data_IF_534314091042
#
_entry.id   IF_534314091042
#
_cell.length_a   1.000
_cell.length_b   1.000
_cell.length_c   1.000
_cell.angle_alpha   90.00
_cell.angle_beta   90.00
_cell.angle_gamma   90.00
#
_symmetry.space_group_name_H-M   'P 1'
#
loop_
_entity.id
_entity.type
_entity.pdbx_description
1 polymer ?
#
# COMPACT_ATOMS: atom_id res chain seq x y z
N UNK A 1 -12.21 -45.66 15.88
CA UNK A 1 -12.06 -44.83 14.70
C UNK A 1 -13.16 -44.67 14.70
N UNK A 2 -13.37 -43.23 14.86
CA UNK A 2 -14.57 -42.41 14.49
C UNK A 2 -14.29 -41.18 14.10
N UNK A 3 -14.30 -40.45 13.08
CA UNK A 3 -14.12 -39.87 12.53
C UNK A 3 -15.29 -38.73 12.76
N UNK A 4 -14.32 -37.84 13.62
CA UNK A 4 -15.67 -36.00 13.69
C UNK A 4 -14.90 -35.68 12.26
N UNK A 5 -16.27 -35.60 11.82
CA UNK A 5 -16.79 -34.52 10.56
C UNK A 5 -17.00 -33.14 11.81
N UNK A 6 -16.65 -32.47 11.35
CA UNK A 6 -16.64 -30.87 11.61
C UNK A 6 -17.61 -30.57 10.71
N UNK A 7 -18.74 -29.86 10.81
CA UNK A 7 -19.29 -28.94 9.98
C UNK A 7 -19.12 -27.96 10.42
N UNK A 8 -18.57 -27.10 8.84
CA UNK A 8 -18.54 -25.78 9.14
C UNK A 8 -20.01 -25.11 8.72
N UNK A 9 -20.92 -24.65 9.56
CA UNK A 9 -21.76 -24.06 9.00
C UNK A 9 -21.88 -22.36 8.78
N UNK A 10 -21.93 -22.32 7.55
CA UNK A 10 -21.73 -21.13 6.85
C UNK A 10 -22.98 -20.50 7.46
N UNK A 11 -23.11 -19.09 7.90
CA UNK A 11 -24.02 -18.19 8.23
C UNK A 11 -23.88 -17.29 7.47
N UNK A 12 -24.73 -17.32 5.86
CA UNK A 12 -25.02 -16.35 4.95
C UNK A 12 -26.18 -15.27 5.59
N UNK A 13 -25.79 -14.46 6.30
CA UNK A 13 -26.91 -13.44 7.07
C UNK A 13 -27.37 -12.52 5.66
N UNK A 14 -28.06 -12.66 5.12
CA UNK A 14 -28.77 -11.76 4.08
C UNK A 14 -29.78 -10.36 4.90
N UNK A 15 -29.44 -9.46 5.20
CA UNK A 15 -29.92 -8.38 5.35
C UNK A 15 -30.55 -7.81 4.22
N UNK A 16 -32.24 -7.97 4.40
CA UNK A 16 -33.39 -7.44 3.27
C UNK A 16 -33.76 -5.92 4.05
N UNK A 17 -33.21 -4.91 3.26
CA UNK A 17 -33.74 -3.56 3.59
C UNK A 17 -34.04 -3.41 2.01
N UNK A 18 -35.83 -2.87 2.58
CA UNK A 18 -36.74 -2.77 1.34
C UNK A 18 -36.22 -1.22 0.62
N UNK A 19 -35.55 -0.80 -0.46
CA UNK A 19 -35.20 0.78 -0.95
C UNK A 19 -33.72 0.38 -1.51
N UNK A 20 -33.80 0.19 -2.94
CA UNK A 20 -32.52 0.29 -3.58
C UNK A 20 -31.61 -0.94 -3.42
N UNK A 21 -32.20 -2.23 -4.18
CA UNK A 21 -31.16 -3.71 -4.06
C UNK A 21 -29.19 -3.41 -5.20
N UNK A 22 -29.33 -2.10 -5.44
CA UNK A 22 -27.71 -2.19 -5.92
C UNK A 22 -26.92 -1.78 -5.29
N UNK A 23 -26.65 -1.82 -3.45
CA UNK A 23 -25.85 -1.49 -2.93
C UNK A 23 -25.38 -2.32 -1.52
N UNK A 24 -25.69 -3.93 -1.67
CA UNK A 24 -25.46 -5.06 -0.62
C UNK A 24 -24.51 -4.77 -0.62
N UNK A 25 -23.51 -4.95 0.36
CA UNK A 25 -22.39 -5.08 0.78
C UNK A 25 -22.16 -6.51 1.40
N UNK A 26 -21.30 -7.65 2.05
CA UNK A 26 -21.42 -9.20 3.01
C UNK A 26 -19.94 -9.36 2.85
N UNK A 27 -20.17 -9.66 4.44
CA UNK A 27 -18.65 -10.20 5.01
C UNK A 27 -18.69 -11.58 5.41
N UNK A 28 -17.50 -11.99 4.99
CA UNK A 28 -17.51 -13.61 5.44
C UNK A 28 -16.37 -14.10 6.10
N UNK A 29 -16.70 -14.47 7.59
CA UNK A 29 -15.21 -14.58 8.04
C UNK A 29 -14.45 -15.35 7.75
N UNK A 30 -12.87 -14.92 7.62
CA UNK A 30 -12.19 -16.09 6.76
C UNK A 30 -11.26 -17.25 7.72
N UNK A 31 -11.04 -16.34 8.93
CA UNK A 31 -9.88 -16.59 9.49
C UNK A 31 -10.10 -15.69 10.86
N UNK A 32 -9.27 -16.74 11.55
CA UNK A 32 -9.17 -15.79 13.34
C UNK A 32 -7.87 -15.87 13.72
N UNK A 33 -6.94 -14.66 14.22
CA UNK A 33 -5.41 -14.73 14.38
C UNK A 33 -5.48 -14.45 16.02
N UNK A 34 -4.95 -15.33 16.90
CA UNK A 34 -4.50 -14.64 18.61
C UNK A 34 -3.76 -14.23 17.96
N UNK A 35 -3.19 -12.95 19.03
CA UNK A 35 -2.13 -12.47 19.37
C UNK A 35 -0.48 -13.43 19.10
N UNK A 36 -0.91 -14.31 19.90
CA UNK A 36 0.66 -15.30 19.77
C UNK A 36 1.01 -15.82 18.42
N UNK A 37 -0.51 -15.68 17.37
CA UNK A 37 0.32 -15.91 15.87
C UNK A 37 0.73 -15.23 15.51
N UNK A 38 0.09 -13.86 15.48
CA UNK A 38 0.44 -12.84 15.13
C UNK A 38 1.93 -12.26 15.61
N UNK A 39 2.01 -12.65 16.52
CA UNK A 39 3.56 -12.52 16.88
C UNK A 39 4.61 -13.16 16.41
N UNK A 40 4.45 -14.07 16.14
CA UNK A 40 4.74 -15.50 15.11
C UNK A 40 4.81 -15.40 13.72
N UNK A 41 4.24 -14.79 13.25
CA UNK A 41 4.35 -13.89 12.01
C UNK A 41 5.08 -13.02 11.70
N UNK A 42 5.06 -12.15 12.54
CA UNK A 42 5.80 -10.79 12.78
C UNK A 42 7.17 -11.41 12.63
N UNK A 43 7.67 -12.00 13.50
CA UNK A 43 9.39 -12.98 13.78
C UNK A 43 9.60 -13.57 12.04
N UNK A 44 8.35 -14.40 11.46
CA UNK A 44 8.55 -15.10 10.42
C UNK A 44 9.20 -13.90 8.68
N UNK A 45 8.38 -13.02 9.38
CA UNK A 45 8.64 -11.84 8.26
C UNK A 45 9.93 -10.98 8.68
N UNK A 46 10.53 -11.53 9.82
CA UNK A 46 11.78 -10.65 9.75
C UNK A 46 11.87 -9.68 11.20
N UNK A 47 10.60 -9.14 10.91
CA UNK A 47 10.26 -8.55 12.37
C UNK A 47 11.11 -8.62 13.63
N UNK A 48 11.85 -8.00 14.44
CA UNK A 48 12.52 -8.54 15.67
C UNK A 48 11.32 -8.38 16.75
N UNK A 49 11.45 -8.84 17.57
CA UNK A 49 10.17 -9.23 18.67
C UNK A 49 10.21 -8.06 19.99
N UNK A 50 10.93 -7.67 19.61
CA UNK A 50 11.42 -6.19 20.59
C UNK A 50 10.66 -5.08 19.54
N UNK A 51 10.58 -4.80 18.18
CA UNK A 51 10.05 -3.81 18.19
C UNK A 51 8.44 -4.21 17.61
N UNK A 52 7.97 -5.10 17.66
CA UNK A 52 6.46 -5.54 17.35
C UNK A 52 5.57 -5.99 18.42
N UNK A 53 4.87 -5.73 18.94
CA UNK A 53 3.66 -6.43 19.96
C UNK A 53 2.50 -6.49 19.27
N UNK A 54 2.11 -7.77 19.51
CA UNK A 54 0.58 -7.65 18.94
C UNK A 54 -0.58 -7.78 19.81
N UNK A 55 -1.17 -7.11 20.10
CA UNK A 55 -1.82 -6.39 21.14
C UNK A 55 -3.67 -6.85 21.54
N UNK A 56 -3.84 -7.19 19.93
CA UNK A 56 -5.18 -7.42 19.98
C UNK A 56 -5.36 -9.01 18.75
N UNK A 57 -6.26 -9.97 19.26
CA UNK A 57 -6.62 -10.90 18.34
C UNK A 57 -7.56 -10.16 17.23
N UNK A 58 -7.25 -10.63 15.75
CA UNK A 58 -7.76 -10.09 14.51
C UNK A 58 -9.03 -11.18 14.07
N UNK A 59 -10.37 -10.94 13.75
CA UNK A 59 -11.10 -11.44 12.86
C UNK A 59 -10.35 -11.03 11.56
N UNK A 60 -10.54 -11.60 10.06
CA UNK A 60 -10.41 -11.52 8.91
C UNK A 60 -11.58 -11.96 8.27
N UNK A 61 -12.21 -10.76 7.60
CA UNK A 61 -13.80 -11.27 7.03
C UNK A 61 -13.04 -10.87 5.27
N UNK A 62 -13.52 -11.75 4.16
CA UNK A 62 -13.68 -11.56 3.15
C UNK A 62 -14.68 -10.87 2.71
N UNK A 63 -14.56 -9.49 2.13
CA UNK A 63 -16.11 -8.06 2.30
C UNK A 63 -16.18 -8.26 0.50
N UNK A 64 -17.31 -8.75 0.07
CA UNK A 64 -17.78 -8.63 -1.44
C UNK A 64 -18.64 -7.47 -1.33
N UNK A 65 -18.33 -6.55 -2.51
CA UNK A 65 -19.23 -5.06 -2.22
C UNK A 65 -19.12 -4.45 -3.72
N UNK A 66 -19.96 -3.59 -4.36
CA UNK A 66 -20.09 -3.17 -5.33
C UNK A 66 -20.23 -1.70 -5.65
N UNK A 67 -19.21 -1.57 -6.77
CA UNK A 67 -18.51 -0.23 -7.06
C UNK A 67 -18.67 0.23 -8.42
N UNK A 68 -18.69 1.43 -9.13
CA UNK A 68 -19.07 2.00 -10.47
C UNK A 68 -17.75 1.20 -10.75
N UNK A 69 -17.96 1.05 -12.27
CA UNK A 69 -17.05 0.84 -13.26
C UNK A 69 -17.21 0.46 -14.61
N UNK A 70 -16.41 1.84 -15.31
CA UNK A 70 -16.80 1.75 -16.91
C UNK A 70 -18.26 2.05 -17.57
N UNK A 71 -19.60 2.67 -16.24
CA UNK A 71 -20.61 2.91 -16.65
C UNK A 71 -21.32 2.24 -15.89
N UNK A 72 -20.81 0.78 -15.28
CA UNK A 72 -21.76 -0.33 -14.93
C UNK A 72 -21.36 -0.53 -13.49
N UNK A 73 -22.02 -1.00 -12.42
CA UNK A 73 -21.87 -1.16 -10.84
C UNK A 73 -21.32 -2.90 -11.19
N UNK A 74 -19.94 -3.22 -10.56
CA UNK A 74 -19.47 -4.35 -11.00
C UNK A 74 -19.34 -4.69 -9.14
N UNK A 75 -19.16 -5.93 -8.88
CA UNK A 75 -19.11 -6.73 -7.57
C UNK A 75 -17.29 -6.81 -7.22
N UNK A 76 -17.03 -6.10 -6.69
CA UNK A 76 -15.27 -6.68 -6.44
C UNK A 76 -14.90 -7.09 -4.44
N UNK A 77 -13.84 -7.42 -4.58
CA UNK A 77 -13.70 -8.13 -3.09
C UNK A 77 -12.72 -7.23 -1.97
N UNK A 78 -12.57 -7.55 -1.10
CA UNK A 78 -11.04 -7.28 -0.13
C UNK A 78 -10.98 -8.16 0.87
N UNK A 79 -10.16 -8.05 1.86
CA UNK A 79 -9.66 -8.15 2.87
C UNK A 79 -9.99 -6.95 4.24
N UNK A 80 -10.85 -7.68 5.18
CA UNK A 80 -11.22 -6.24 6.29
C UNK A 80 -10.72 -7.15 7.45
N UNK A 81 -9.32 -6.74 8.32
CA UNK A 81 -8.98 -7.07 9.21
C UNK A 81 -9.91 -6.64 10.60
N UNK A 82 -10.45 -7.09 11.50
CA UNK A 82 -11.31 -6.33 12.90
C UNK A 82 -10.35 -6.62 14.02
N UNK A 83 -9.76 -5.78 14.97
CA UNK A 83 -8.79 -6.05 16.24
C UNK A 83 -10.04 -6.22 17.09
N UNK A 84 -10.13 -7.72 17.74
CA UNK A 84 -10.81 -7.62 18.63
C UNK A 84 -10.79 -7.22 19.94
N UNK A 85 -11.97 -6.97 21.18
CA UNK A 85 -11.62 -6.55 22.34
C UNK A 85 -11.54 -4.47 22.99
N UNK A 86 -11.75 -4.29 21.51
CA UNK A 86 -12.23 -2.97 21.80
C UNK A 86 -13.79 -2.37 22.15
N UNK A 87 -14.10 -1.85 23.94
CA UNK A 87 -14.82 -2.06 24.07
C UNK A 87 -15.42 -0.14 23.64
N UNK A 88 -16.50 -0.12 23.73
CA UNK A 88 -17.28 1.36 23.56
C UNK A 88 -17.03 2.36 24.97
N UNK A 89 -16.75 3.49 24.36
CA UNK A 89 -16.81 4.38 23.06
C UNK A 89 -15.83 4.58 22.16
N UNK A 90 -14.84 3.43 22.02
CA UNK A 90 -13.21 3.41 21.30
C UNK A 90 -13.74 3.57 20.19
N UNK A 91 -13.67 3.92 19.27
CA UNK A 91 -13.67 3.97 17.82
C UNK A 91 -12.31 3.30 17.14
N UNK A 92 -12.39 2.73 15.94
CA UNK A 92 -11.09 2.42 15.52
C UNK A 92 -11.00 3.40 14.22
N UNK A 93 -9.40 2.92 13.74
CA UNK A 93 -9.22 4.02 12.74
C UNK A 93 -9.25 3.70 11.42
N UNK A 94 -9.81 3.76 10.31
CA UNK A 94 -9.59 2.71 8.77
C UNK A 94 -8.09 3.35 8.47
N UNK A 95 -7.26 1.79 8.11
CA UNK A 95 -6.07 2.05 7.39
C UNK A 95 -5.91 0.94 6.17
N UNK A 96 -6.23 1.72 4.80
CA UNK A 96 -6.42 1.35 3.55
C UNK A 96 -4.85 0.63 3.50
N UNK A 97 -4.93 -0.40 3.03
CA UNK A 97 -3.52 -0.74 2.61
C UNK A 97 -3.63 -1.43 1.20
N UNK A 98 -3.34 -0.67 0.34
CA UNK A 98 -3.05 -1.31 -1.26
C UNK A 98 -1.85 -2.08 -1.92
N UNK A 99 -2.08 -3.24 -2.08
CA UNK A 99 -1.59 -4.39 -1.94
C UNK A 99 -0.53 -4.42 -3.44
N UNK A 100 0.27 -4.70 -3.55
CA UNK A 100 1.39 -4.76 -4.97
C UNK A 100 0.75 -5.60 -5.84
N UNK A 101 1.62 -5.80 -6.97
CA UNK A 101 1.31 -6.29 -8.05
C UNK A 101 1.23 -7.68 -8.00
N UNK A 102 -0.10 -7.99 -8.46
CA UNK A 102 -0.48 -10.05 -8.37
C UNK A 102 -1.10 -10.18 -9.49
N UNK A 103 -0.80 -11.21 -10.35
CA UNK A 103 -0.89 -11.74 -11.61
C UNK A 103 -2.58 -12.28 -11.39
N UNK A 104 -2.80 -13.47 -10.08
CA UNK A 104 -3.33 -14.60 -10.24
C UNK A 104 -4.07 -14.04 -9.01
N UNK A 105 -5.64 -14.20 -9.35
CA UNK A 105 -6.56 -13.55 -8.67
C UNK A 105 -6.70 -14.03 -7.16
N UNK A 106 -6.56 -15.67 -7.22
CA UNK A 106 -5.93 -16.21 -5.89
C UNK A 106 -5.43 -15.91 -4.74
N UNK A 107 -4.41 -14.57 -5.17
CA UNK A 107 -2.96 -14.30 -4.60
C UNK A 107 -3.56 -13.07 -4.02
N UNK A 108 -4.75 -12.52 -4.05
CA UNK A 108 -4.86 -11.31 -3.40
C UNK A 108 -5.55 -11.16 -2.22
N UNK A 109 -5.53 -10.33 -1.46
CA UNK A 109 -5.92 -10.07 0.11
C UNK A 109 -6.81 -11.13 0.50
N UNK A 110 -8.46 -10.92 0.00
CA UNK A 110 -9.24 -11.70 0.84
C UNK A 110 -8.88 -13.45 0.56
N UNK A 111 -8.45 -13.64 -0.18
CA UNK A 111 -7.90 -15.25 -0.62
C UNK A 111 -6.57 -15.51 1.08
N UNK A 112 -5.86 -14.64 1.54
CA UNK A 112 -5.05 -14.30 2.50
C UNK A 112 -3.73 -14.91 1.69
N UNK A 113 -3.32 -14.36 0.44
CA UNK A 113 -1.77 -14.35 -0.62
C UNK A 113 -1.18 -13.68 0.35
N UNK A 114 -0.01 -13.48 0.01
CA UNK A 114 1.28 -13.20 0.53
C UNK A 114 1.19 -11.98 1.31
N UNK A 115 0.45 -10.89 0.46
CA UNK A 115 0.51 -9.30 1.47
C UNK A 115 -1.08 -9.41 2.17
N UNK A 116 -2.02 -10.36 2.23
CA UNK A 116 -3.08 -10.39 3.13
C UNK A 116 -2.50 -10.50 4.74
N UNK A 117 -1.74 -11.26 4.68
CA UNK A 117 -0.83 -11.60 5.79
C UNK A 117 -1.00 -10.23 6.68
N UNK A 118 -0.13 -9.48 5.84
CA UNK A 118 0.43 -8.20 6.16
C UNK A 118 -0.98 -7.22 7.00
N UNK A 119 -2.43 -7.27 6.88
CA UNK A 119 -3.22 -6.89 7.49
C UNK A 119 -3.46 -7.11 8.79
N UNK A 120 -3.46 -8.80 9.25
CA UNK A 120 -3.69 -8.84 10.53
C UNK A 120 -2.28 -8.31 11.33
N UNK A 121 -1.00 -8.15 10.92
CA UNK A 121 0.18 -7.60 11.75
C UNK A 121 -0.82 -6.06 12.51
N UNK A 122 -0.77 -5.09 10.85
CA UNK A 122 -1.27 -4.01 11.11
C UNK A 122 -2.62 -3.65 11.85
N UNK A 123 -3.48 -4.96 11.52
CA UNK A 123 -5.00 -4.60 12.73
C UNK A 123 -4.74 -5.10 13.89
N UNK A 124 -3.78 -5.77 14.39
CA UNK A 124 -3.23 -6.05 15.99
C UNK A 124 -3.24 -4.61 16.48
N UNK A 125 -2.54 -3.49 16.08
CA UNK A 125 -1.66 -2.50 16.49
C UNK A 125 -3.19 -1.56 16.71
N UNK A 126 -4.31 -2.29 16.31
CA UNK A 126 -5.87 -1.51 16.84
C UNK A 126 -6.38 -0.85 15.71
N UNK A 127 -6.24 -0.84 14.57
CA UNK A 127 -6.27 -0.43 13.36
C UNK A 127 -7.64 -1.00 12.92
N UNK A 128 -8.59 -0.83 12.10
CA UNK A 128 -9.24 -1.61 10.81
C UNK A 128 -8.84 -1.47 9.79
N UNK A 129 -8.12 -2.71 9.04
CA UNK A 129 -7.38 -2.67 8.33
C UNK A 129 -8.04 -3.32 7.20
N UNK A 130 -7.95 -2.29 6.28
CA UNK A 130 -9.01 -2.84 4.59
C UNK A 130 -7.74 -2.82 3.86
N UNK A 131 -8.08 -4.10 2.81
CA UNK A 131 -7.05 -4.30 1.50
C UNK A 131 -8.27 -4.71 0.37
N UNK A 132 -8.41 -3.93 -0.35
CA UNK A 132 -9.38 -4.18 -1.60
C UNK A 132 -8.28 -5.00 -2.69
N UNK A 133 -8.97 -5.81 -3.13
CA UNK A 133 -8.51 -6.98 -4.08
C UNK A 133 -8.22 -6.21 -5.64
N UNK A 134 -9.23 -5.19 -5.88
CA UNK A 134 -9.11 -4.46 -6.79
C UNK A 134 -9.89 -4.85 -7.93
N UNK A 135 -10.13 -4.28 -9.21
CA UNK A 135 -11.10 -5.11 -10.43
C UNK A 135 -10.20 -6.01 -10.92
N UNK A 136 -10.84 -6.95 -11.34
CA UNK A 136 -10.15 -8.33 -12.45
C UNK A 136 -9.36 -9.41 -11.44
N UNK A 137 -8.80 -8.54 -10.25
CA UNK A 137 -8.83 -9.83 -8.43
C UNK A 137 -9.48 -10.23 -7.88
N UNK A 138 -9.27 -11.30 -6.72
CA UNK A 138 -10.17 -11.46 -5.70
C UNK A 138 -11.48 -12.53 -6.58
N UNK A 139 -12.30 -12.08 -6.09
CA UNK A 139 -13.59 -12.63 -6.82
C UNK A 139 -14.36 -11.96 -8.28
N UNK A 140 -13.56 -10.93 -8.88
CA UNK A 140 -13.51 -10.27 -9.78
C UNK A 140 -13.37 -11.28 -11.30
N UNK A 141 -13.50 -11.51 -11.97
CA UNK A 141 -13.28 -12.59 -13.34
C UNK A 141 -13.33 -10.95 -14.53
N UNK A 142 -13.11 -9.94 -14.03
CA UNK A 142 -12.96 -9.19 -15.32
C UNK A 142 -11.05 -8.75 -15.57
N UNK A 143 -10.98 -8.33 -16.78
CA UNK A 143 -9.55 -7.92 -16.39
C UNK A 143 -8.77 -6.72 -15.40
N UNK A 144 -7.87 -7.19 -15.26
CA UNK A 144 -7.64 -6.07 -14.12
C UNK A 144 -6.49 -4.91 -14.76
N UNK A 145 -7.26 -3.71 -14.73
CA UNK A 145 -6.39 -2.18 -15.16
C UNK A 145 -5.59 -2.30 -14.08
N UNK A 146 -4.35 -2.68 -14.63
CA UNK A 146 -2.91 -2.93 -14.00
C UNK A 146 -2.33 -1.05 -14.08
N UNK A 147 -2.37 -0.37 -12.34
CA UNK A 147 -1.81 0.57 -12.40
C UNK A 147 -2.87 1.84 -13.28
N UNK A 148 -3.72 1.28 -13.11
CA UNK A 148 -5.20 2.44 -13.57
C UNK A 148 -5.60 3.40 -12.08
N UNK A 149 -5.17 4.61 -11.99
CA UNK A 149 -5.43 5.53 -10.95
C UNK A 149 -7.19 5.67 -10.37
N UNK A 150 -7.92 5.45 -11.35
CA UNK A 150 -9.11 5.70 -10.70
C UNK A 150 -9.83 4.63 -10.42
N UNK A 151 -9.56 3.00 -11.47
CA UNK A 151 -10.25 1.79 -10.52
C UNK A 151 -9.49 1.48 -9.46
N UNK A 152 -8.07 1.68 -8.93
CA UNK A 152 -7.60 1.44 -7.95
C UNK A 152 -8.07 2.38 -6.40
N UNK A 153 -8.32 3.60 -6.86
CA UNK A 153 -9.00 4.40 -5.84
C UNK A 153 -9.91 4.17 -5.78
N UNK A 154 -11.02 3.77 -6.33
CA UNK A 154 -12.42 3.38 -6.77
C UNK A 154 -12.61 2.39 -5.31
N UNK A 155 -11.84 1.23 -6.46
CA UNK A 155 -11.58 0.10 -5.23
C UNK A 155 -11.35 0.31 -3.46
N UNK A 156 -10.36 0.87 -3.19
CA UNK A 156 -9.91 1.81 -1.80
C UNK A 156 -11.34 2.35 -1.07
N UNK A 157 -12.00 3.71 -1.73
CA UNK A 157 -12.87 4.26 -1.54
C UNK A 157 -14.02 3.53 -1.56
N UNK A 158 -14.76 2.48 -1.87
CA UNK A 158 -15.88 2.02 -1.96
C UNK A 158 -15.83 1.00 -1.28
N UNK A 159 -14.58 0.25 -0.84
CA UNK A 159 -14.24 -0.78 0.67
C UNK A 159 -14.41 0.04 1.66
N UNK A 160 -13.96 1.53 1.70
CA UNK A 160 -14.42 2.53 2.86
C UNK A 160 -15.45 2.37 3.43
N UNK A 161 -16.56 2.62 2.15
CA UNK A 161 -17.92 2.65 2.76
C UNK A 161 -18.34 1.32 2.72
N UNK A 162 -18.18 -0.05 2.77
CA UNK A 162 -18.52 -1.19 2.71
C UNK A 162 -17.80 -1.13 4.20
N UNK A 163 -17.10 -1.12 4.87
CA UNK A 163 -16.23 -0.93 6.07
C UNK A 163 -17.16 -0.62 7.37
N UNK A 164 -17.63 0.82 6.68
CA UNK A 164 -18.82 2.00 7.40
C UNK A 164 -20.01 1.25 7.64
N UNK A 165 -20.96 0.58 6.49
CA UNK A 165 -22.13 -0.01 6.67
C UNK A 165 -22.11 -1.26 7.54
N UNK A 166 -20.85 -1.93 6.88
CA UNK A 166 -20.69 -3.05 7.94
C UNK A 166 -20.11 -3.15 9.48
N UNK A 167 -20.21 -1.68 9.89
CA UNK A 167 -19.64 -1.31 11.63
C UNK A 167 -20.74 -2.29 12.43
N UNK A 168 -22.05 -1.84 12.19
CA UNK A 168 -22.63 -2.14 13.25
C UNK A 168 -23.33 -3.61 13.54
N UNK A 169 -23.06 -4.04 12.13
CA UNK A 169 -23.07 -5.91 12.29
C UNK A 169 -21.82 -6.55 12.57
N UNK A 170 -20.18 -6.13 12.50
CA UNK A 170 -19.00 -6.72 12.83
C UNK A 170 -19.00 -6.14 14.13
N UNK A 171 -19.64 -5.10 14.84
CA UNK A 171 -19.87 -4.61 16.66
C UNK A 171 -18.48 -3.72 16.40
N UNK A 172 -17.84 -3.06 15.72
CA UNK A 172 -17.26 -1.83 15.88
C UNK A 172 -17.73 -0.68 15.36
N UNK A 173 -17.12 0.16 16.07
CA UNK A 173 -17.26 1.81 15.43
C UNK A 173 -15.81 2.66 15.05
N UNK A 174 -16.11 3.69 13.82
CA UNK A 174 -15.04 4.22 13.58
C UNK A 174 -14.98 5.69 14.33
N UNK A 175 -13.49 6.22 14.57
CA UNK A 175 -13.09 7.28 15.02
C UNK A 175 -12.93 8.66 14.29
N UNK A 176 -13.69 8.40 12.90
CA UNK A 176 -13.05 9.13 11.42
C UNK A 176 -11.21 9.36 11.12
N UNK A 177 -10.66 8.61 11.61
CA UNK A 177 -9.46 9.01 11.05
C UNK A 177 -9.46 7.92 9.87
N UNK A 178 -8.79 8.21 9.14
CA UNK A 178 -8.75 7.51 7.65
C UNK A 178 -6.91 7.33 7.41
N UNK A 179 -6.17 6.17 7.60
CA UNK A 179 -4.86 6.64 6.97
C UNK A 179 -4.99 5.60 5.94
N UNK A 180 -4.01 6.18 4.68
CA UNK A 180 -3.58 4.91 3.83
C UNK A 180 -1.88 4.50 3.35
N UNK A 181 -1.98 3.37 3.28
CA UNK A 181 -0.28 3.33 2.95
C UNK A 181 -0.40 2.08 1.77
N UNK A 182 0.52 1.58 0.77
CA UNK A 182 1.04 0.66 -0.32
C UNK A 182 2.24 0.33 -0.30
N UNK A 183 2.42 -0.46 -1.66
CA UNK A 183 4.29 -0.42 -2.10
C UNK A 183 3.84 -0.76 -3.31
N UNK A 184 5.28 -0.53 -3.72
CA UNK A 184 5.04 -0.31 -5.58
C UNK A 184 3.25 0.03 -6.19
N UNK A 185 2.55 -1.01 -6.96
CA UNK A 185 1.42 -0.71 -7.48
C UNK A 185 0.80 -0.18 -6.08
N UNK A 186 0.78 -0.90 -5.18
CA UNK A 186 -0.62 -0.67 -3.69
C UNK A 186 0.33 1.30 -3.49
N UNK A 187 1.95 1.36 -4.10
CA UNK A 187 2.03 2.70 -3.72
C UNK A 187 1.61 3.76 -4.30
N UNK A 188 1.47 3.26 -5.70
CA UNK A 188 -0.07 4.01 -6.63
C UNK A 188 -1.09 4.22 -6.41
N UNK A 189 -1.69 3.71 -6.04
CA UNK A 189 -3.11 3.30 -5.60
C UNK A 189 -3.28 4.15 -4.40
N UNK A 190 -2.43 3.71 -2.94
CA UNK A 190 -2.62 4.99 -2.31
C UNK A 190 -2.70 6.10 -2.27
N UNK A 191 -1.59 6.60 -3.60
CA UNK A 191 -1.60 8.02 -4.07
C UNK A 191 -2.50 8.39 -4.55
N UNK A 192 -3.32 7.23 -5.54
CA UNK A 192 -4.31 8.10 -6.13
C UNK A 192 -5.73 8.41 -4.96
N UNK A 193 -5.75 7.26 -4.17
CA UNK A 193 -6.84 7.63 -3.14
C UNK A 193 -6.66 8.66 -2.54
N UNK A 194 -5.46 8.92 -1.96
CA UNK A 194 -4.85 10.11 -0.74
C UNK A 194 -5.16 11.48 -2.11
N UNK A 195 -5.10 11.40 -3.44
CA UNK A 195 -5.40 12.45 -3.83
C UNK A 195 -7.10 13.17 -4.31
N UNK A 196 -7.54 11.80 -4.44
CA UNK A 196 -8.99 11.90 -4.44
C UNK A 196 -9.73 12.06 -3.16
N UNK A 197 -9.38 11.67 -2.12
CA UNK A 197 -9.84 11.89 -0.73
C UNK A 197 -9.82 13.21 -0.77
N UNK A 198 -8.65 13.80 -1.32
CA UNK A 198 -8.41 15.26 -0.87
C UNK A 198 -8.98 16.41 -2.26
N UNK A 199 -8.85 15.85 -3.18
CA UNK A 199 -9.68 16.68 -4.30
C UNK A 199 -10.46 16.75 -4.60
N UNK A 200 -11.26 15.13 -4.35
CA UNK A 200 -12.89 15.27 -4.57
C UNK A 200 -13.76 15.04 -3.91
N UNK A 201 -15.20 14.51 -3.79
CA UNK A 201 -16.25 14.48 -2.96
C UNK A 201 -15.92 13.34 -2.43
N UNK A 202 -14.92 12.32 -2.58
CA UNK A 202 -14.68 11.21 -1.86
C UNK A 202 -14.01 11.97 0.03
N UNK A 203 -13.93 12.67 0.14
CA UNK A 203 -13.24 13.25 1.29
C UNK A 203 -14.18 13.83 2.29
N UNK A 204 -15.40 14.34 1.30
CA UNK A 204 -16.51 14.97 2.52
C UNK A 204 -17.01 13.75 3.03
N UNK A 205 -17.12 12.47 2.95
CA UNK A 205 -17.07 11.35 3.40
C UNK A 205 -16.41 10.47 4.32
N UNK A 206 -15.26 10.65 3.80
CA UNK A 206 -13.88 10.10 4.36
C UNK A 206 -13.15 10.69 4.40
N UNK A 207 -12.09 11.99 5.22
CA UNK A 207 -11.74 13.11 5.37
C UNK A 207 -9.57 12.38 5.63
N UNK A 208 -8.77 12.19 4.33
CA UNK A 208 -7.42 11.89 5.18
C UNK A 208 -7.33 12.53 5.71
N UNK A 209 -6.35 11.43 6.82
CA UNK A 209 -5.71 12.11 8.43
C UNK A 209 -4.26 11.74 7.94
N UNK A 210 -3.85 11.17 7.20
CA UNK A 210 -2.54 10.69 6.63
C UNK A 210 -2.09 9.52 5.26
N UNK A 211 -0.97 9.77 4.56
CA UNK A 211 -0.77 8.62 3.53
C UNK A 211 0.92 8.38 3.66
N UNK A 212 1.34 7.01 3.50
CA UNK A 212 2.41 6.79 3.67
C UNK A 212 2.50 5.38 2.36
N UNK A 213 2.14 6.13 1.21
CA UNK A 213 2.66 5.16 -0.36
C UNK A 213 4.50 5.20 -0.25
N UNK A 214 4.99 3.55 -0.65
CA UNK A 214 5.94 3.26 -0.81
C UNK A 214 6.54 3.32 -2.36
N UNK A 215 7.37 2.99 -3.14
CA UNK A 215 8.18 2.80 -4.53
C UNK A 215 6.90 2.72 -5.45
N UNK A 216 5.97 3.76 -5.32
CA UNK A 216 4.85 3.93 -6.47
C UNK A 216 5.30 4.76 -7.45
N UNK A 217 4.87 4.35 -8.87
CA UNK A 217 5.15 4.71 -10.08
C UNK A 217 4.55 6.40 -9.89
N UNK A 218 4.67 7.11 -9.48
CA UNK A 218 3.58 8.48 -9.69
C UNK A 218 3.85 9.07 -10.35
N UNK A 219 4.85 9.08 -11.15
CA UNK A 219 4.71 9.97 -12.51
C UNK A 219 5.34 8.93 -14.09
N UNK A 220 4.17 8.27 -13.86
CA UNK A 220 4.22 7.18 -15.22
C UNK A 220 4.50 7.74 -16.68
N UNK A 221 4.27 8.95 -16.76
CA UNK A 221 4.77 9.56 -17.99
C UNK A 221 5.49 10.27 -18.27
N UNK A 222 6.18 10.74 -17.07
CA UNK A 222 7.24 12.03 -17.21
C UNK A 222 8.90 10.73 -16.87
N UNK A 223 8.32 10.09 -15.52
CA UNK A 223 9.43 9.48 -15.19
C UNK A 223 9.62 7.29 -15.31
N UNK A 224 8.92 7.12 -14.87
CA UNK A 224 8.50 5.36 -15.32
C UNK A 224 8.88 5.08 -16.27
N UNK A 225 7.79 5.44 -17.46
CA UNK A 225 7.60 4.71 -18.68
C UNK A 225 9.13 5.08 -19.86
N UNK A 226 9.90 6.30 -19.89
CA UNK A 226 10.73 6.47 -20.33
C UNK A 226 12.13 5.98 -19.55
N UNK A 227 12.08 5.85 -17.82
CA UNK A 227 13.08 5.43 -17.70
C UNK A 227 12.92 3.71 -18.39
N UNK A 228 11.83 2.98 -17.77
CA UNK A 228 11.90 1.39 -18.45
C UNK A 228 12.20 1.02 -20.01
N UNK A 229 11.95 2.14 -20.42
CA UNK A 229 12.50 1.94 -22.19
C UNK A 229 13.44 1.84 -22.46
N UNK A 230 14.35 2.81 -21.39
CA UNK A 230 15.55 3.55 -21.98
C UNK A 230 17.19 2.32 -21.00
N UNK A 231 16.07 1.58 -20.03
CA UNK A 231 16.52 0.85 -19.50
C UNK A 231 17.14 -0.52 -20.72
N UNK A 232 19.02 -1.30 -20.67
CA UNK A 232 18.95 -1.93 -20.95
C UNK A 232 18.32 -3.53 -21.02
N UNK A 233 17.94 -3.51 -19.70
CA UNK A 233 16.28 -4.61 -19.53
C UNK A 233 16.39 -4.07 -18.27
N UNK A 234 15.13 -5.26 -18.34
CA UNK A 234 13.86 -4.95 -17.66
C UNK A 234 13.27 -6.16 -16.82
N UNK A 235 13.28 -5.86 -15.57
CA UNK A 235 13.50 -7.14 -14.79
C UNK A 235 12.17 -7.66 -14.47
N UNK A 236 11.35 -7.66 -14.59
CA UNK A 236 9.73 -7.53 -14.80
C UNK A 236 9.34 -7.10 -15.99
N UNK A 237 9.72 -7.91 -17.06
CA UNK A 237 9.03 -7.26 -18.30
C UNK A 237 7.40 -7.76 -18.62
N UNK A 238 6.82 -8.71 -17.99
CA UNK A 238 5.42 -8.92 -17.79
C UNK A 238 4.33 -7.72 -17.56
N UNK A 239 5.29 -6.67 -16.41
CA UNK A 239 4.39 -5.56 -15.66
C UNK A 239 4.21 -4.46 -17.11
N UNK A 240 4.71 -4.47 -18.27
CA UNK A 240 4.85 -3.81 -19.25
C UNK A 240 3.24 -4.42 -19.92
N UNK A 241 3.40 -5.85 -20.18
CA UNK A 241 2.35 -6.46 -20.91
C UNK A 241 1.03 -6.32 -20.17
N UNK A 242 0.81 -6.40 -18.82
CA UNK A 242 -0.10 -5.84 -17.73
C UNK A 242 -0.83 -4.68 -17.87
N UNK A 243 0.26 -4.03 -18.18
CA UNK A 243 -0.58 -2.80 -17.71
C UNK A 243 -0.89 -2.35 -19.74
N UNK A 244 -0.81 -2.88 -20.71
CA UNK A 244 -1.06 -2.04 -22.02
C UNK A 244 -2.18 -3.08 -22.12
N UNK A 245 -2.42 -4.19 -21.61
CA UNK A 245 -3.64 -4.87 -21.76
C UNK A 245 -4.95 -4.44 -21.05
N UNK A 246 -4.56 -3.96 -19.52
CA UNK A 246 -5.28 -3.49 -18.44
C UNK A 246 -5.50 -2.38 -18.92
N UNK A 247 -4.83 -1.17 -19.47
CA UNK A 247 -5.25 -0.12 -19.39
C UNK A 247 -6.29 -0.10 -21.17
N UNK A 248 -6.14 -1.15 -22.11
CA UNK A 248 -6.67 -1.44 -23.47
C UNK A 248 -8.20 -1.84 -22.74
N UNK A 249 -8.01 -2.31 -22.10
CA UNK A 249 -9.28 -2.91 -21.06
C UNK A 249 -10.76 -1.65 -21.15
N UNK A 250 -9.80 -0.62 -20.07
CA UNK A 250 -10.20 0.64 -19.67
C UNK A 250 -10.66 1.62 -20.64
N UNK A 251 -9.43 2.44 -21.43
CA UNK A 251 -9.56 2.64 -22.43
C UNK A 251 -10.48 2.40 -23.85
N UNK A 252 -9.88 1.28 -24.11
CA UNK A 252 -10.58 0.92 -25.95
C UNK A 252 -10.14 1.31 -27.13
N UNK A 253 -8.53 2.02 -26.86
CA UNK A 253 -8.28 3.06 -28.15
C UNK A 253 -6.76 2.94 -28.09
N UNK A 254 -6.35 1.67 -27.25
CA UNK A 254 -4.50 2.12 -26.97
C UNK A 254 -4.35 0.87 -28.24
N UNK A 255 -4.79 0.05 -29.06
CA UNK A 255 -5.11 -0.92 -29.89
C UNK A 255 -5.91 -1.60 -30.54
N UNK A 256 -5.85 -2.20 -31.31
CA UNK A 256 -7.12 -2.84 -31.82
C UNK A 256 -6.68 -4.54 -32.27
N UNK A 257 -5.29 -4.69 -31.96
CA UNK A 257 -5.19 -6.08 -31.84
C UNK A 257 -3.30 -6.24 -31.28
N UNK A 258 -3.50 -7.23 -30.10
CA UNK A 258 -1.85 -6.74 -29.59
C UNK A 258 -0.94 -7.42 -30.64
N UNK A 259 -0.95 -7.46 -32.21
CA UNK A 259 0.59 -7.98 -33.03
C UNK A 259 0.86 -6.18 -33.40
N UNK A 260 -0.12 -5.28 -33.09
CA UNK A 260 0.17 -3.52 -33.03
C UNK A 260 1.28 -3.26 -32.32
N UNK A 261 1.31 -3.81 -30.58
CA UNK A 261 1.95 -3.82 -29.51
C UNK A 261 3.27 -4.57 -29.44
N UNK A 262 2.98 -5.78 -29.31
CA UNK A 262 3.95 -6.81 -28.81
C UNK A 262 4.02 -7.36 -30.58
N UNK A 263 5.59 -8.39 -30.56
CA UNK A 263 6.17 -8.80 -31.13
C UNK A 263 5.29 -10.50 -30.76
N UNK A 264 5.50 -11.34 -32.45
CA UNK A 264 5.28 -12.61 -31.83
C UNK A 264 6.11 -13.29 -31.42
N UNK A 265 6.17 -14.37 -30.51
CA UNK A 265 5.09 -15.18 -30.25
C UNK A 265 4.25 -14.18 -28.98
N UNK A 266 4.98 -13.47 -28.72
CA UNK A 266 4.27 -12.57 -27.49
C UNK A 266 2.84 -12.19 -27.51
N UNK A 267 2.47 -11.14 -28.79
CA UNK A 267 1.35 -10.73 -28.84
C UNK A 267 -0.07 -11.86 -29.37
N UNK A 268 0.43 -13.30 -29.40
CA UNK A 268 -0.41 -14.29 -29.53
C UNK A 268 -0.70 -14.86 -27.96
N UNK A 269 0.11 -14.51 -27.46
CA UNK A 269 0.22 -15.78 -25.80
C UNK A 269 -0.04 -14.87 -24.66
N UNK A 270 0.25 -13.57 -24.67
CA UNK A 270 0.01 -12.42 -23.04
C UNK A 270 -1.55 -12.82 -22.76
N UNK A 271 -2.12 -12.70 -23.59
CA UNK A 271 -3.57 -12.05 -23.17
C UNK A 271 -4.25 -13.60 -22.28
N UNK A 272 -3.93 -14.91 -23.17
CA UNK A 272 -3.92 -16.38 -22.14
C UNK A 272 -3.40 -16.59 -21.13
N UNK A 273 -2.05 -15.81 -20.77
CA UNK A 273 -1.34 -15.64 -19.69
C UNK A 273 -1.35 -14.87 -18.76
N UNK A 274 -2.35 -14.19 -19.00
CA UNK A 274 -3.02 -12.47 -17.86
C UNK A 274 -4.46 -12.98 -17.98
N UNK A 275 -4.91 -14.11 -17.70
CA UNK A 275 -6.11 -14.79 -17.63
C UNK A 275 -6.29 -14.71 -16.02
N UNK A 276 -5.73 -14.11 -14.70
CA UNK A 276 -6.05 -14.27 -13.81
C UNK A 276 -5.54 -15.97 -13.44
N UNK A 277 -5.28 -16.71 -13.66
CA UNK A 277 -4.86 -17.88 -13.23
C UNK A 277 -3.10 -18.15 -13.01
N UNK A 278 -2.57 -17.53 -13.58
CA UNK A 278 -0.99 -17.94 -13.43
C UNK A 278 -0.08 -17.14 -13.12
N UNK A 279 0.95 -17.49 -12.12
CA UNK A 279 2.03 -16.70 -11.06
C UNK A 279 2.47 -15.63 -12.35
N UNK A 280 3.09 -14.68 -11.27
CA UNK A 280 4.32 -14.25 -11.84
C UNK A 280 5.57 -14.67 -12.53
N UNK A 281 6.20 -15.70 -11.89
CA UNK A 281 7.10 -16.66 -12.71
C UNK A 281 7.10 -16.35 -13.81
N UNK A 282 5.78 -17.59 -14.22
CA UNK A 282 5.13 -18.22 -15.14
C UNK A 282 4.90 -17.05 -16.51
N UNK A 283 4.36 -16.02 -15.99
CA UNK A 283 4.22 -14.84 -17.32
C UNK A 283 5.80 -13.90 -17.29
N UNK A 284 6.42 -14.02 -16.30
CA UNK A 284 8.08 -13.40 -16.69
C UNK A 284 8.89 -14.60 -17.63
N UNK A 285 8.56 -15.54 -17.17
CA UNK A 285 9.37 -16.51 -18.37
C UNK A 285 9.06 -16.62 -19.36
N UNK A 286 8.04 -16.47 -19.52
CA UNK A 286 7.26 -16.27 -21.11
C UNK A 286 7.32 -14.98 -21.48
N UNK A 287 8.23 -14.37 -21.02
CA UNK A 287 8.78 -12.97 -21.89
C UNK A 287 9.83 -13.09 -22.77
N UNK A 288 10.50 -11.81 -23.17
CA UNK A 288 11.67 -11.77 -23.64
C UNK A 288 12.44 -11.13 -22.17
N UNK A 289 13.63 -11.10 -22.39
CA UNK A 289 14.98 -10.37 -21.73
C UNK A 289 14.77 -9.13 -21.83
N UNK A 290 14.61 -8.67 -23.45
CA UNK A 290 14.48 -6.73 -23.67
C UNK A 290 13.40 -6.50 -23.99
N UNK A 291 13.41 -5.41 -23.65
CA UNK A 291 11.99 -4.73 -23.87
C UNK A 291 11.60 -4.35 -25.98
N UNK A 292 12.88 -4.56 -26.50
CA UNK A 292 13.30 -4.23 -27.60
C UNK A 292 12.66 -5.58 -28.72
N UNK A 293 12.56 -6.59 -28.15
CA UNK A 293 12.38 -8.14 -28.49
C UNK A 293 10.55 -8.18 -28.45
N UNK A 294 10.45 -7.61 -27.39
CA UNK A 294 8.81 -7.38 -26.88
C UNK A 294 7.95 -6.69 -27.73
N UNK A 295 8.51 -5.52 -27.78
CA UNK A 295 7.56 -4.38 -28.36
C UNK A 295 7.49 -3.90 -29.79
N UNK A 296 6.84 -3.84 -30.56
CA UNK A 296 6.87 -3.68 -32.14
C UNK A 296 7.72 -2.38 -32.09
N UNK A 297 9.39 -2.48 -32.76
CA UNK A 297 10.11 -1.52 -32.88
C UNK A 297 9.70 -0.09 -33.45
N UNK A 298 8.35 -0.10 -34.09
CA UNK A 298 7.91 1.26 -34.58
C UNK A 298 7.46 2.01 -33.74
N UNK A 299 6.49 1.28 -32.49
CA UNK A 299 5.60 1.79 -32.04
C UNK A 299 6.37 2.47 -30.86
N UNK A 300 7.44 2.43 -30.25
CA UNK A 300 8.27 3.20 -29.50
C UNK A 300 8.49 4.66 -30.09
N UNK A 301 9.22 4.75 -31.37
CA UNK A 301 9.44 5.80 -32.15
C UNK A 301 8.53 6.51 -32.40
N UNK A 302 7.17 5.56 -32.69
CA UNK A 302 5.59 6.87 -32.20
C UNK A 302 5.22 6.92 -31.35
N UNK A 303 5.16 6.71 -30.37
CA UNK A 303 4.85 6.96 -28.50
C UNK A 303 6.20 8.14 -28.26
N UNK A 304 7.24 8.40 -28.65
CA UNK A 304 8.60 8.94 -28.34
C UNK A 304 8.30 10.24 -28.62
N UNK A 305 7.67 10.39 -30.22
CA UNK A 305 7.80 11.34 -31.39
C UNK A 305 6.25 12.13 -31.41
N UNK A 306 5.50 11.35 -31.05
CA UNK A 306 4.03 11.58 -30.94
C UNK A 306 3.12 12.17 -29.17
N UNK A 307 3.26 13.08 -28.70
CA UNK A 307 2.96 13.56 -27.17
C UNK A 307 1.67 12.79 -26.89
N UNK A 308 1.06 13.10 -28.22
CA UNK A 308 -0.94 13.14 -28.39
C UNK A 308 -0.89 11.48 -28.83
N UNK A 309 0.32 10.82 -28.30
CA UNK A 309 0.12 9.29 -28.67
C UNK A 309 -0.87 8.76 -27.44
N UNK A 310 -1.94 7.82 -27.98
CA UNK A 310 -2.90 7.23 -27.04
C UNK A 310 -2.49 6.50 -25.90
N UNK A 311 -1.14 5.75 -25.33
CA UNK A 311 -0.41 5.30 -24.59
C UNK A 311 0.08 6.68 -23.53
N UNK A 312 0.79 7.56 -24.35
CA UNK A 312 1.37 9.13 -24.07
C UNK A 312 -0.05 9.33 -22.95
N UNK A 313 -1.15 9.35 -23.41
CA UNK A 313 -2.46 10.13 -23.17
C UNK A 313 -2.57 9.32 -21.75
N UNK A 314 -3.21 7.80 -22.01
CA UNK A 314 -3.53 7.02 -21.09
C UNK A 314 -2.33 7.18 -19.92
N UNK A 315 -1.23 7.27 -20.14
CA UNK A 315 -0.09 7.24 -19.23
C UNK A 315 -0.18 9.20 -18.16
N UNK A 316 -0.36 9.94 -18.73
CA UNK A 316 -0.58 10.99 -17.90
C UNK A 316 -2.03 10.77 -17.53
N UNK A 317 -3.28 10.35 -17.74
CA UNK A 317 -4.25 10.03 -17.43
C UNK A 317 -3.97 9.30 -15.70
N UNK A 318 -3.09 8.53 -15.63
CA UNK A 318 -2.69 7.42 -14.49
C UNK A 318 -0.88 8.69 -13.70
N UNK A 319 -0.88 9.65 -13.95
CA UNK A 319 0.09 10.30 -13.10
C UNK A 319 -1.02 10.86 -11.95
N UNK A 320 -0.24 10.62 -10.70
CA UNK A 320 -0.55 10.45 -9.38
C UNK A 320 -0.42 11.40 -8.94
N UNK A 321 0.31 12.08 -8.78
CA UNK A 321 1.32 13.31 -7.93
C UNK A 321 1.01 14.77 -7.77
N UNK A 322 0.16 15.55 -8.87
CA UNK A 322 0.00 16.53 -9.47
C UNK A 322 -1.12 17.08 -8.29
N UNK A 323 -1.10 17.11 -7.55
CA UNK A 323 -2.26 17.63 -5.87
C UNK A 323 -1.10 18.02 -4.84
N UNK A 324 -2.31 18.94 -4.15
CA UNK A 324 -1.59 19.39 -2.92
C UNK A 324 -2.30 18.82 -1.70
N UNK A 325 -1.15 18.01 -1.02
CA UNK A 325 -1.58 17.27 0.03
C UNK A 325 -2.37 18.76 1.24
N UNK A 326 -3.73 18.27 1.86
CA UNK A 326 -4.05 18.53 3.05
C UNK A 326 -3.95 18.01 3.88
N UNK A 327 -3.16 16.64 4.31
CA UNK A 327 -2.81 15.77 5.15
C UNK A 327 -1.55 15.35 5.15
N UNK A 328 -1.02 15.04 6.26
CA UNK A 328 0.99 14.57 6.41
C UNK A 328 0.48 13.53 5.10
N UNK A 329 1.74 13.12 4.62
CA UNK A 329 1.94 12.47 2.95
C UNK A 329 3.80 12.22 3.41
N UNK A 330 3.94 10.93 3.42
CA UNK A 330 5.03 10.49 4.05
C UNK A 330 5.37 9.69 2.68
N UNK A 331 6.65 9.66 1.71
CA UNK A 331 7.06 8.87 0.04
C UNK A 331 8.04 7.81 0.69
N UNK A 332 7.94 6.97 0.57
CA UNK A 332 9.11 5.86 0.57
C UNK A 332 9.59 5.35 -0.30
N UNK A 333 10.87 5.28 -0.70
CA UNK A 333 11.64 5.11 -1.90
C UNK A 333 12.86 4.43 -1.12
N UNK A 334 13.71 3.31 -2.02
CA UNK A 334 15.31 2.68 -2.28
C UNK A 334 16.32 3.21 -3.43
N UNK A 335 17.25 3.64 -3.35
CA UNK A 335 18.08 4.44 -4.27
C UNK A 335 18.18 3.04 -5.16
N UNK A 336 18.34 2.18 -4.98
CA UNK A 336 18.65 0.29 -6.20
C UNK A 336 17.26 -0.12 -6.71
N UNK A 337 16.02 0.43 -6.65
CA UNK A 337 14.68 0.22 -7.01
C UNK A 337 15.19 -0.41 -8.14
N UNK A 338 15.29 -1.42 -8.75
CA UNK A 338 15.19 -1.56 -10.43
C UNK A 338 13.56 -1.74 -10.93
N UNK A 339 12.72 -1.54 -10.28
CA UNK A 339 11.26 -1.76 -10.76
C UNK A 339 10.81 -0.81 -11.35
N UNK A 340 10.77 -0.02 -9.78
CA UNK A 340 10.16 1.86 -9.66
C UNK A 340 11.11 2.39 -9.35
N UNK A 341 11.81 2.80 -10.28
CA UNK A 341 12.37 4.10 -10.51
C UNK A 341 12.36 5.02 -8.95
N UNK A 342 12.97 5.71 -8.15
CA UNK A 342 13.07 5.98 -6.70
C UNK A 342 13.10 7.73 -7.56
N UNK A 343 13.15 8.29 -8.40
CA UNK A 343 12.64 9.54 -9.46
C UNK A 343 11.29 9.78 -9.10
N UNK A 344 10.49 8.91 -9.12
CA UNK A 344 8.93 9.25 -9.28
C UNK A 344 8.52 9.65 -7.54
N UNK A 345 9.02 9.53 -6.87
CA UNK A 345 9.12 9.87 -5.03
C UNK A 345 9.60 11.77 -5.36
N UNK A 346 10.85 11.75 -5.78
CA UNK A 346 11.70 12.67 -6.23
C UNK A 346 10.91 13.71 -6.68
N UNK A 347 10.29 13.27 -7.79
CA UNK A 347 9.56 14.35 -8.96
C UNK A 347 8.47 14.73 -8.31
N UNK A 348 7.60 13.86 -7.62
CA UNK A 348 6.37 14.33 -6.54
C UNK A 348 6.33 15.55 -5.40
N UNK A 349 7.65 14.96 -4.89
CA UNK A 349 8.05 15.74 -3.82
C UNK A 349 8.45 17.17 -4.14
N UNK A 350 9.32 17.42 -5.14
CA UNK A 350 9.62 18.66 -5.91
C UNK A 350 8.53 19.16 -6.53
N UNK A 351 7.63 18.66 -7.45
CA UNK A 351 6.20 19.16 -7.69
C UNK A 351 5.56 19.87 -6.55
N UNK A 352 5.16 19.01 -5.68
CA UNK A 352 4.22 19.65 -4.11
C UNK A 352 5.07 20.68 -3.34
N UNK A 353 6.28 20.47 -3.56
CA UNK A 353 6.88 21.76 -3.07
C UNK A 353 7.33 23.34 -3.90
N UNK A 354 7.28 23.14 -5.00
CA UNK A 354 6.55 24.14 -6.29
C UNK A 354 5.79 24.68 -5.56
N UNK A 355 4.67 23.51 -5.69
CA UNK A 355 3.30 24.52 -5.25
C UNK A 355 3.11 24.78 -3.94
N UNK A 356 3.78 24.92 -2.88
CA UNK A 356 3.82 25.25 -1.86
C UNK A 356 3.37 24.72 -0.80
N UNK A 357 3.41 23.46 -0.78
CA UNK A 357 2.90 22.31 -0.09
C UNK A 357 4.04 22.20 1.17
N UNK A 358 3.57 22.13 1.87
CA UNK A 358 4.65 21.81 3.49
C UNK A 358 3.84 20.51 4.36
N UNK A 359 3.23 19.80 3.92
CA UNK A 359 2.66 18.68 4.10
C UNK A 359 3.30 17.33 3.82
N UNK A 360 4.23 16.94 2.76
CA UNK A 360 4.55 15.97 2.51
C UNK A 360 5.96 15.57 2.55
N UNK A 361 6.27 14.71 2.56
CA UNK A 361 8.25 13.96 2.27
C UNK A 361 8.58 12.91 1.73
N UNK A 362 9.71 12.65 0.71
CA UNK A 362 9.99 11.93 0.55
C UNK A 362 11.49 11.42 1.26
N UNK A 363 11.22 10.34 1.57
CA UNK A 363 12.08 9.13 2.83
C UNK A 363 12.76 8.36 2.10
N UNK A 364 14.28 8.62 1.99
CA UNK A 364 15.28 7.33 1.48
C UNK A 364 15.56 6.23 2.44
N UNK A 365 15.32 5.32 2.51
CA UNK A 365 15.49 3.83 2.95
C UNK A 365 16.55 3.18 2.82
N UNK A 366 17.23 3.62 1.71
CA UNK A 366 19.17 3.54 1.07
C UNK A 366 19.39 2.72 0.10
N UNK A 367 20.30 2.29 -0.08
CA UNK A 367 20.37 1.41 -1.54
C UNK A 367 20.38 0.03 -1.47
N UNK A 368 18.85 -0.43 -1.88
CA UNK A 368 17.99 -1.60 -1.43
C UNK A 368 17.26 -1.99 -3.18
N UNK A 369 17.60 -2.85 -3.17
CA UNK A 369 16.68 -3.27 -4.80
C UNK A 369 15.14 -3.25 -4.40
N UNK A 370 13.83 -3.23 -5.16
CA UNK A 370 12.41 -3.12 -4.99
C UNK A 370 12.28 -4.38 -3.88
N UNK A 371 12.42 -5.35 -3.72
CA UNK A 371 12.02 -6.52 -3.01
C UNK A 371 12.56 -6.46 -1.51
N UNK A 372 13.72 -6.16 -1.38
CA UNK A 372 14.44 -5.69 0.40
C UNK A 372 13.62 -4.45 0.58
N UNK A 373 13.76 -3.13 -0.74
CA UNK A 373 12.99 -2.19 0.13
C UNK A 373 11.47 -2.43 0.61
N UNK A 374 10.49 -3.32 0.08
CA UNK A 374 8.94 -3.34 0.32
C UNK A 374 8.78 -3.53 2.20
N UNK A 375 10.03 -4.28 2.88
CA UNK A 375 10.09 -4.84 4.29
C UNK A 375 9.96 -3.21 5.16
N UNK A 376 10.82 -2.66 4.67
CA UNK A 376 11.19 -1.46 5.26
C UNK A 376 10.21 -0.46 5.31
N UNK A 377 9.53 0.16 3.53
CA UNK A 377 8.80 0.37 3.71
C UNK A 377 7.53 0.48 4.13
N UNK A 378 6.59 -0.85 4.09
CA UNK A 378 5.52 -1.50 5.11
C UNK A 378 5.84 -1.40 5.81
N UNK A 379 6.85 -1.43 6.85
CA UNK A 379 6.75 -1.39 8.07
C UNK A 379 7.08 0.40 8.74
N UNK A 380 8.01 0.76 8.11
CA UNK A 380 8.21 2.44 8.07
C UNK A 380 6.16 3.16 8.11
N UNK A 381 5.89 2.56 7.21
CA UNK A 381 4.63 3.04 7.16
C UNK A 381 3.33 3.08 8.11
N UNK A 382 3.47 1.44 8.51
CA UNK A 382 2.45 0.91 9.86
C UNK A 382 2.93 1.64 11.21
N UNK A 383 4.39 1.72 11.37
CA UNK A 383 4.59 2.82 12.46
C UNK A 383 4.59 4.14 12.41
N UNK A 384 4.44 4.76 10.84
CA UNK A 384 4.33 6.22 11.22
C UNK A 384 2.67 6.31 10.99
N UNK A 385 1.64 5.37 10.76
CA UNK A 385 0.49 5.54 11.03
C UNK A 385 0.49 5.40 12.69
N UNK A 386 0.79 4.41 13.03
CA UNK A 386 0.47 4.14 14.29
C UNK A 386 0.55 5.40 15.50
N UNK A 387 1.83 5.80 15.05
CA UNK A 387 1.98 7.12 15.66
C UNK A 387 0.78 8.38 15.71
N UNK A 388 0.10 7.94 14.62
CA UNK A 388 -0.52 9.16 14.37
C UNK A 388 -1.91 9.12 14.54
N UNK A 389 -2.34 7.83 14.93
CA UNK A 389 -3.77 6.83 15.60
C UNK A 389 -4.41 7.76 16.90
N UNK A 390 -5.25 8.84 17.22
CA UNK A 390 -5.18 9.22 18.21
C UNK A 390 -6.04 8.36 19.35
N UNK A 391 -5.64 8.56 20.36
CA UNK A 391 -5.21 7.00 21.52
C UNK A 391 -6.98 7.51 22.23
N UNK A 392 -7.57 6.52 22.26
CA UNK A 392 -8.90 6.26 22.95
C UNK A 392 -8.70 6.73 24.79
N UNK A 393 -10.07 7.74 25.02
CA UNK A 393 -9.22 8.43 26.09
C UNK A 393 -10.74 7.59 27.06
N UNK A 394 -10.78 6.27 27.25
CA UNK A 394 -11.70 6.02 28.14
C UNK A 394 -11.15 5.91 30.06
N UNK A 395 -10.02 6.57 30.11
CA UNK A 395 -9.10 6.81 31.11
C UNK A 395 -8.52 5.43 31.91
N UNK A 396 -8.52 4.66 30.96
CA UNK A 396 -7.26 3.47 31.77
C UNK A 396 -5.94 4.13 30.55
N UNK A 397 -5.00 4.15 31.53
CA UNK A 397 -3.28 4.33 31.09
C UNK A 397 -3.15 3.48 29.94
N UNK A 398 -3.29 3.57 28.99
CA UNK A 398 -2.69 2.82 27.78
C UNK A 398 -1.39 3.10 27.85
N UNK A 399 -0.64 1.46 27.30
CA UNK A 399 0.51 1.78 27.19
C UNK A 399 1.25 1.87 25.69
N UNK A 400 0.40 2.76 24.88
CA UNK A 400 1.04 3.60 23.98
C UNK A 400 2.66 4.05 23.76
N UNK A 401 3.41 3.55 23.09
CA UNK A 401 4.07 4.23 22.69
C UNK A 401 4.29 5.65 22.35
N UNK A 402 4.94 6.27 22.78
CA UNK A 402 4.34 8.00 22.41
C UNK A 402 5.46 8.47 21.40
N UNK A 403 4.80 8.77 20.43
CA UNK A 403 5.76 9.47 19.18
C UNK A 403 6.55 9.90 19.60
N UNK A 404 8.28 9.90 19.45
CA UNK A 404 8.51 11.01 19.67
C UNK A 404 9.23 11.56 18.40
N UNK A 405 8.84 12.97 18.48
CA UNK A 405 9.40 14.01 17.78
C UNK A 405 10.76 14.06 17.44
N UNK A 406 11.18 14.50 16.20
CA UNK A 406 12.81 14.45 16.22
C UNK A 406 13.33 15.44 15.33
N UNK A 407 14.12 15.98 15.23
CA UNK A 407 14.87 16.89 14.20
C UNK A 407 15.83 17.84 14.21
N UNK A 408 16.40 17.91 13.17
CA UNK A 408 15.96 17.32 11.34
C UNK A 408 15.72 15.83 11.43
N UNK A 409 14.62 15.45 10.98
CA UNK A 409 14.59 14.21 10.23
C UNK A 409 13.79 14.08 8.69
N UNK A 410 14.56 13.80 7.86
CA UNK A 410 16.24 13.47 7.70
C UNK A 410 16.84 14.07 7.94
N UNK A 411 18.21 13.44 8.81
CA UNK A 411 19.10 13.93 9.37
C UNK A 411 20.24 13.34 8.70
N UNK A 412 21.59 14.36 8.44
CA UNK A 412 22.78 13.70 8.59
C UNK A 412 24.27 13.68 9.38
N UNK A 413 24.30 14.15 10.29
CA UNK A 413 24.94 14.34 11.44
C UNK A 413 24.45 14.60 12.86
N UNK A 414 23.25 14.63 13.08
CA UNK A 414 22.86 14.51 14.19
C UNK A 414 21.17 15.11 13.93
N UNK A 415 20.73 14.48 15.36
CA UNK A 415 19.39 14.50 15.04
C UNK A 415 19.06 15.14 16.94
N UNK A 416 17.85 16.08 17.09
CA UNK A 416 17.33 16.52 18.24
C UNK A 416 15.84 15.74 18.84
N UNK A 417 16.45 14.83 20.10
CA UNK A 417 14.76 14.80 20.76
C UNK A 417 14.56 15.99 21.27
N UNK A 418 12.51 16.12 21.36
CA UNK A 418 11.76 17.01 21.29
C UNK A 418 11.54 16.22 22.92
N UNK A 419 11.59 17.30 23.84
CA UNK A 419 11.34 17.09 25.07
C UNK A 419 12.45 16.32 25.72
N UNK A 420 13.35 16.15 25.12
CA UNK A 420 14.53 15.38 25.92
C UNK A 420 14.91 16.45 26.64
N UNK A 421 16.02 15.61 27.86
CA UNK A 421 16.76 16.84 29.00
C UNK A 421 18.23 16.04 28.75
N UNK A 422 19.29 16.86 29.14
CA UNK A 422 20.84 16.63 29.54
C UNK A 422 20.32 15.28 30.38
N UNK A 423 19.78 14.53 30.96
CA UNK A 423 19.53 13.03 31.69
C UNK A 423 18.87 11.93 30.99
N UNK A 424 18.41 11.82 29.42
CA UNK A 424 17.11 11.38 28.79
C UNK A 424 18.14 9.95 28.88
N UNK A 425 17.77 8.88 28.59
CA UNK A 425 18.27 7.79 28.28
C UNK A 425 17.55 7.35 26.76
N UNK A 426 18.56 7.35 25.75
CA UNK A 426 18.37 7.04 24.58
C UNK A 426 18.87 5.87 23.60
N UNK A 427 18.00 4.86 22.91
CA UNK A 427 18.90 3.88 22.03
C UNK A 427 18.50 4.29 20.45
N UNK A 428 19.66 3.77 19.65
CA UNK A 428 18.95 3.62 18.00
C UNK A 428 19.11 2.35 17.84
N UNK A 429 18.23 1.42 17.57
CA UNK A 429 18.16 0.41 16.84
C UNK A 429 17.55 0.34 15.66
N UNK A 430 18.60 -0.81 14.73
CA UNK A 430 18.38 -1.25 13.89
C UNK A 430 17.25 -1.70 13.31
N UNK A 431 16.31 -1.50 12.34
CA UNK A 431 14.76 -1.73 11.99
C UNK A 431 15.18 -3.08 11.76
N UNK A 432 15.76 -3.46 10.88
CA UNK A 432 15.95 -4.74 9.76
C UNK A 432 16.01 -6.15 11.38
N UNK A 433 17.26 -5.76 12.25
CA UNK A 433 18.34 -6.46 13.02
C UNK A 433 17.36 -6.30 15.00
N UNK A 434 16.88 -5.70 14.83
CA UNK A 434 16.41 -5.07 16.05
C UNK A 434 17.47 -5.24 17.25
N UNK A 435 19.23 -4.63 16.93
CA UNK A 435 20.05 -4.63 17.86
C UNK A 435 20.26 -3.42 18.22
N UNK A 436 20.61 -3.19 19.45
CA UNK A 436 21.21 -1.67 19.73
C UNK A 436 22.04 -1.19 19.23
N UNK A 437 22.34 -0.50 18.17
CA UNK A 437 23.95 0.32 17.53
C UNK A 437 24.41 1.35 18.07
N UNK A 438 23.45 2.20 18.59
CA UNK A 438 23.76 3.08 19.44
C UNK A 438 22.95 3.50 20.55
N UNK A 439 23.70 3.86 22.27
CA UNK A 439 22.72 4.22 22.78
C UNK A 439 23.52 5.24 23.49
N UNK A 440 22.81 6.32 24.84
CA UNK A 440 23.62 7.30 25.09
C UNK A 440 22.72 8.11 26.32
N UNK A 441 22.58 9.05 26.26
CA UNK A 441 22.05 10.10 26.93
C UNK A 441 21.96 11.55 26.77
N UNK A 442 20.81 12.49 26.95
CA UNK A 442 20.76 13.64 26.51
C UNK A 442 19.99 13.86 25.26
N UNK A 443 19.76 15.19 24.75
CA UNK A 443 18.78 15.88 23.67
C UNK A 443 19.27 15.28 22.44
N UNK A 444 20.39 15.23 22.10
CA UNK A 444 21.19 14.70 20.81
C UNK A 444 21.36 13.49 20.85
N UNK A 445 21.24 13.28 19.17
CA UNK A 445 21.42 11.97 18.91
C UNK A 445 23.36 12.60 18.00
N UNK A 446 24.16 11.67 18.29
CA UNK A 446 25.09 11.89 16.87
C UNK A 446 25.23 10.76 16.06
N UNK A 447 25.06 10.78 14.51
CA UNK A 447 24.78 9.69 13.78
C UNK A 447 25.93 9.63 12.96
N UNK A 448 26.98 9.89 13.59
CA UNK A 448 28.36 9.95 12.53
C UNK A 448 28.45 8.13 11.96
N UNK A 449 28.16 7.57 13.25
CA UNK A 449 28.15 6.21 13.29
C UNK A 449 27.07 5.31 12.49
N UNK A 450 25.98 5.87 11.84
CA UNK A 450 25.17 5.25 11.43
C UNK A 450 25.35 5.03 9.47
N UNK A 451 24.98 4.08 9.29
CA UNK A 451 24.89 4.32 7.76
C UNK A 451 23.54 4.62 7.47
N UNK A 452 23.44 5.56 6.00
CA UNK A 452 22.21 5.80 5.42
C UNK A 452 20.87 5.39 5.60
N UNK A 453 19.87 5.33 5.83
CA UNK A 453 18.77 4.37 6.22
C UNK A 453 18.22 4.58 7.53
N UNK A 454 16.76 4.20 7.39
CA UNK A 454 16.12 4.07 8.48
C UNK A 454 16.68 3.13 9.83
N UNK A 455 16.09 3.75 10.85
CA UNK A 455 16.79 3.70 12.72
C UNK A 455 15.63 3.83 12.92
N UNK A 456 15.03 2.80 14.35
CA UNK A 456 14.38 3.40 15.20
C UNK A 456 14.96 4.04 16.42
N UNK A 457 14.60 5.40 17.16
CA UNK A 457 15.18 6.18 18.09
C UNK A 457 14.16 5.60 19.05
N UNK A 458 14.45 4.94 20.28
CA UNK A 458 13.77 5.08 21.80
C UNK A 458 14.41 6.06 22.57
N UNK A 459 13.35 6.62 23.00
CA UNK A 459 13.91 7.62 24.26
C UNK A 459 13.06 7.63 25.38
N UNK A 460 13.21 6.88 27.07
CA UNK A 460 13.17 6.66 27.78
C UNK A 460 12.23 7.69 28.43
N UNK A 461 10.51 7.54 28.67
CA UNK A 461 9.50 8.39 29.25
C UNK A 461 9.11 9.42 27.88
N UNK A 462 10.22 9.72 26.79
CA UNK A 462 9.28 10.23 25.59
C UNK A 462 8.64 9.38 24.33
N UNK A 463 9.22 7.90 24.20
CA UNK A 463 8.38 7.20 22.95
C UNK A 463 9.44 6.69 22.57
N UNK A 464 9.20 6.58 20.80
CA UNK A 464 10.02 6.20 19.98
C UNK A 464 9.43 7.15 18.70
N UNK A 465 10.60 6.99 17.74
CA UNK A 465 9.86 7.33 16.62
C UNK A 465 10.89 7.10 15.27
N UNK A 466 10.88 6.92 14.24
CA UNK A 466 11.50 6.24 13.32
C UNK A 466 12.66 7.80 12.55
N UNK A 467 14.14 7.65 12.13
CA UNK A 467 14.59 8.38 11.93
C UNK A 467 15.63 8.07 10.83
N UNK A 468 15.13 8.66 9.42
CA UNK A 468 15.89 8.46 8.56
C UNK A 468 17.14 9.13 8.55
N UNK A 469 18.19 8.26 8.19
CA UNK A 469 19.91 8.95 8.16
C UNK A 469 20.22 9.43 6.62
N UNK A 470 20.24 10.83 6.24
CA UNK A 470 20.72 11.10 4.66
C UNK A 470 21.87 11.44 5.00
N UNK A 471 23.01 11.07 3.95
CA UNK A 471 23.97 11.80 3.61
C UNK A 471 24.67 11.92 2.19
#
# INVERSE_FOLDING_TARGET
MTRLLSLFTTAAVLCGSTGNAAWAQTAELQSTFSQSQLASMAVAFGIPSNLFSADHDVEMYRVTYPMPYLGDTVDVSGALFVPMGFEEPCGLPIHVYMHGTLFKRTDAPSFLGSEGMFGGLMATLGQLVLMPDYVGLGTSQLMHPYVHAQSESDAGYFMMKAADALSGELGYNLNGQNFLSGYSQGGHAAMALARDLTTTGYGDEFALSGAAPGSGPYDISGTQFPMTFDAESYSNPAYLAYNVIGWNSVYGTLYDNLDEVFQEPYASTMLDLLDGTHDAETINDACPPTLEEFVQPNLLDDIFNNPDHPFNLAAQDNDVYQWIPEAPLEMYYCTQDEQVFYENALVAESWMTAEGSTMHEAIDLGALDHGQCAGLAIFGATLWIEDRVEACTDGLPETRHTALSMHPNPASNQVRLAGANPSTPWKVIGVSSGQVVLSGRGETVELERLSPGMWLIQADGLGRGLLSVAR
#
